data_IF_915279596544
#
_entry.id   IF_915279596544
#
_cell.length_a   1.000
_cell.length_b   1.000
_cell.length_c   1.000
_cell.angle_alpha   90.00
_cell.angle_beta   90.00
_cell.angle_gamma   90.00
#
_symmetry.space_group_name_H-M   'P 1'
#
loop_
_entity.id
_entity.type
_entity.pdbx_description
1 polymer ?
#
# COMPACT_ATOMS: atom_id res chain seq x y z
N UNK A 1 19.06 4.07 -5.12
CA UNK A 1 17.29 3.80 -5.02
C UNK A 1 17.03 4.85 -6.09
N UNK A 2 15.44 4.14 -6.36
CA UNK A 2 14.36 4.74 -7.39
C UNK A 2 13.21 5.16 -6.36
N UNK A 3 12.55 6.23 -6.26
CA UNK A 3 11.38 6.88 -6.04
C UNK A 3 10.37 6.53 -6.77
N UNK A 4 9.49 5.88 -5.72
CA UNK A 4 7.92 4.98 -6.32
C UNK A 4 7.18 5.42 -5.69
N UNK A 5 5.70 6.04 -6.47
CA UNK A 5 4.39 6.07 -5.50
C UNK A 5 3.99 3.88 -5.41
N UNK A 6 3.22 3.83 -4.39
CA UNK A 6 2.71 2.79 -4.02
C UNK A 6 1.09 3.22 -3.42
N UNK A 7 0.05 2.89 -4.41
CA UNK A 7 -1.32 3.12 -3.60
C UNK A 7 -2.02 1.54 -3.80
N UNK A 8 -2.41 1.08 -2.53
CA UNK A 8 -2.91 -0.03 -2.33
C UNK A 8 -4.15 0.80 -1.40
N UNK A 9 -5.30 -0.37 -1.69
CA UNK A 9 -6.47 -0.27 -1.39
C UNK A 9 -7.15 -0.99 -0.26
N UNK A 10 -7.31 -1.25 0.96
CA UNK A 10 -7.51 -1.97 2.00
C UNK A 10 -9.12 -2.29 2.04
N UNK A 11 -9.72 -3.33 2.79
CA UNK A 11 -11.01 -3.76 3.15
C UNK A 11 -11.55 -2.42 3.74
N UNK A 12 -12.79 -1.95 3.45
CA UNK A 12 -13.65 -0.57 4.03
C UNK A 12 -13.88 -0.89 5.45
N UNK A 13 -13.98 -2.01 5.75
CA UNK A 13 -14.36 -2.27 7.28
C UNK A 13 -13.02 -2.31 8.39
N UNK A 14 -11.81 -1.91 8.04
CA UNK A 14 -10.82 -1.59 8.70
C UNK A 14 -10.81 -0.33 9.85
N UNK A 15 -11.17 -0.58 10.97
CA UNK A 15 -10.93 0.52 11.84
C UNK A 15 -9.83 1.13 11.61
N UNK A 16 -9.60 1.89 12.42
CA UNK A 16 -8.46 3.18 12.64
C UNK A 16 -6.79 1.93 12.79
N UNK A 17 -7.12 1.12 13.98
CA UNK A 17 -6.53 0.36 14.87
C UNK A 17 -5.49 -0.52 13.72
N UNK A 18 -6.54 -1.00 12.70
CA UNK A 18 -6.14 -1.82 12.42
C UNK A 18 -5.56 -1.46 10.72
N UNK A 19 -6.27 -0.38 10.41
CA UNK A 19 -5.68 0.25 9.28
C UNK A 19 -3.55 0.57 9.31
N UNK A 20 -3.87 1.38 11.09
CA UNK A 20 -2.29 1.48 11.32
C UNK A 20 -1.48 0.41 11.37
N UNK A 21 -2.19 -1.02 11.83
CA UNK A 21 -0.94 -2.02 11.47
C UNK A 21 -0.51 -2.67 9.98
N UNK A 22 -1.66 -2.03 9.37
CA UNK A 22 -1.19 -2.33 7.78
C UNK A 22 -0.25 -1.47 7.25
N UNK A 23 -0.24 -0.51 7.97
CA UNK A 23 0.46 1.18 7.33
C UNK A 23 1.75 0.54 7.90
N UNK A 24 2.03 -0.02 8.98
CA UNK A 24 3.27 0.19 9.92
C UNK A 24 3.64 -1.33 9.26
N UNK A 25 2.99 -2.43 8.95
CA UNK A 25 3.36 -3.60 7.98
C UNK A 25 3.86 -3.39 6.90
N UNK A 26 3.53 -2.37 5.81
CA UNK A 26 4.19 -2.42 5.12
C UNK A 26 5.27 -1.27 5.16
N UNK A 27 5.19 -0.05 5.81
CA UNK A 27 6.31 0.49 6.26
C UNK A 27 7.72 -0.24 6.21
N UNK A 28 7.54 -1.14 7.57
CA UNK A 28 8.62 -1.42 7.77
C UNK A 28 9.12 -2.78 6.94
N UNK A 29 8.83 -3.54 5.97
CA UNK A 29 8.95 -3.68 4.98
C UNK A 29 10.47 -3.23 3.99
N UNK A 30 9.70 -2.11 3.62
CA UNK A 30 10.54 -0.83 2.73
C UNK A 30 11.97 -0.79 3.79
N UNK A 31 11.53 -0.46 5.04
CA UNK A 31 12.57 0.23 5.53
C UNK A 31 13.70 -0.80 6.29
N UNK A 32 13.07 -2.15 6.06
CA UNK A 32 14.13 -3.01 7.00
C UNK A 32 14.75 -3.87 5.29
N UNK A 33 14.22 -3.49 4.16
CA UNK A 33 14.92 -3.34 2.73
C UNK A 33 16.09 -2.59 2.64
N UNK A 34 16.39 -1.59 3.33
CA UNK A 34 17.35 -0.62 3.58
C UNK A 34 16.27 0.78 2.57
N UNK A 35 15.05 0.52 1.88
CA UNK A 35 14.45 1.98 1.33
C UNK A 35 14.05 2.76 2.49
N UNK A 36 13.38 3.96 2.61
CA UNK A 36 12.37 4.40 2.98
C UNK A 36 11.51 5.08 2.98
N UNK A 37 10.51 5.43 3.64
CA UNK A 37 9.38 5.97 3.25
C UNK A 37 9.39 7.46 3.26
N UNK A 38 9.13 8.46 2.64
CA UNK A 38 8.98 9.93 2.87
C UNK A 38 7.18 10.57 2.87
N UNK A 39 6.34 9.63 2.13
CA UNK A 39 5.26 10.44 2.85
C UNK A 39 3.90 9.10 2.82
N UNK A 40 3.27 9.50 3.72
CA UNK A 40 2.24 8.40 4.09
C UNK A 40 0.98 9.52 3.62
N UNK A 41 -0.15 8.86 2.75
CA UNK A 41 -1.70 9.57 2.51
C UNK A 41 -2.44 8.40 2.59
N UNK A 42 -3.54 9.31 3.54
CA UNK A 42 -4.74 8.81 3.72
C UNK A 42 -5.86 9.16 3.19
N UNK A 43 -6.28 8.62 1.90
CA UNK A 43 -7.16 9.63 1.33
C UNK A 43 -8.54 8.82 2.00
N UNK A 44 -8.89 8.18 2.64
CA UNK A 44 -10.33 7.62 3.19
C UNK A 44 -10.78 6.77 2.21
N UNK A 45 -12.56 6.64 2.88
CA UNK A 45 -13.29 5.57 1.82
C UNK A 45 -13.26 6.19 0.92
N UNK A 46 -13.13 5.38 -0.50
CA UNK A 46 -13.88 6.17 -1.76
C UNK A 46 -14.63 4.84 -2.46
N UNK A 47 -15.59 5.37 -3.26
CA UNK A 47 -16.44 4.10 -4.27
C UNK A 47 -15.42 3.84 -5.40
N UNK A 48 -15.40 2.01 -5.33
CA UNK A 48 -13.94 1.69 -6.37
C UNK A 48 -15.77 2.10 -8.06
N UNK A 49 -14.73 1.87 -8.77
CA UNK A 49 -14.89 1.71 -10.10
C UNK A 49 -15.87 0.52 -10.64
N UNK A 50 -15.28 -0.51 -10.44
CA UNK A 50 -15.96 -1.59 -10.07
C UNK A 50 -15.61 -2.56 -8.37
N UNK A 51 -16.34 -3.66 -8.38
CA UNK A 51 -16.64 -4.17 -6.73
C UNK A 51 -15.17 -5.02 -6.95
N UNK A 52 -14.28 -4.95 -6.23
CA UNK A 52 -13.32 -5.57 -5.56
C UNK A 52 -13.49 -6.40 -4.55
N UNK A 53 -13.63 -7.83 -4.56
CA UNK A 53 -13.85 -8.95 -3.83
C UNK A 53 -15.63 -8.73 -3.01
N UNK A 54 -16.09 -8.42 -3.79
CA UNK A 54 -17.51 -7.68 -3.65
C UNK A 54 -18.17 -6.81 -2.84
N UNK A 55 -16.78 -5.77 -2.57
CA UNK A 55 -16.97 -4.50 -1.89
C UNK A 55 -16.83 -3.37 -2.64
N UNK A 56 -17.38 -2.32 -2.72
CA UNK A 56 -18.40 -1.74 -3.75
C UNK A 56 -17.01 0.03 -3.45
N UNK A 57 -16.86 -0.40 -2.14
CA UNK A 57 -15.52 0.87 -1.42
C UNK A 57 -14.22 0.44 -1.29
N UNK A 58 -13.50 0.93 -0.66
CA UNK A 58 -12.20 0.21 -0.25
C UNK A 58 -11.67 1.91 0.37
N UNK A 59 -10.52 2.04 1.07
CA UNK A 59 -9.99 2.63 1.70
C UNK A 59 -8.42 3.05 1.48
N UNK A 60 -8.34 4.08 0.35
CA UNK A 60 -6.99 4.24 -0.56
C UNK A 60 -5.79 4.96 0.47
N UNK A 61 -4.95 4.22 0.69
CA UNK A 61 -3.64 4.56 0.99
C UNK A 61 -2.61 4.89 -0.10
N UNK A 62 -1.80 6.10 0.55
CA UNK A 62 -0.88 6.13 -1.36
C UNK A 62 0.48 7.02 0.12
N UNK A 63 1.16 5.81 -0.70
CA UNK A 63 3.17 6.07 -0.25
C UNK A 63 3.90 5.94 -0.82
N UNK A 64 5.17 7.46 -0.63
CA UNK A 64 5.81 7.67 -1.17
C UNK A 64 6.94 7.38 -0.92
N UNK A 65 7.78 6.73 -1.37
CA UNK A 65 8.88 5.70 -0.96
C UNK A 65 10.23 6.02 -1.93
N UNK A 66 11.73 5.52 -1.49
CA UNK A 66 12.64 5.02 -2.28
C UNK A 66 13.06 3.68 -1.96
N UNK A 67 13.28 3.27 -2.43
CA UNK A 67 14.28 1.62 -2.68
C UNK A 67 14.52 1.01 -3.77
N UNK A 68 15.05 -0.05 -3.74
CA UNK A 68 15.83 -0.37 -4.84
C UNK A 68 14.94 -1.24 -5.61
N UNK A 69 15.45 -1.05 -7.00
CA UNK A 69 13.85 -1.74 -7.97
C UNK A 69 14.07 -2.98 -7.77
N UNK A 70 14.91 -4.18 -7.34
CA UNK A 70 14.89 -5.40 -6.81
C UNK A 70 13.62 -5.53 -5.69
N UNK A 71 13.49 -5.15 -4.54
CA UNK A 71 12.61 -4.66 -3.70
C UNK A 71 11.33 -4.72 -3.98
N UNK A 72 11.12 -4.30 -5.18
CA UNK A 72 9.98 -3.90 -5.83
C UNK A 72 8.90 -4.96 -5.96
N UNK A 73 9.34 -6.07 -6.78
CA UNK A 73 8.81 -7.29 -6.75
C UNK A 73 8.44 -7.96 -5.24
N UNK A 74 9.58 -8.39 -4.39
CA UNK A 74 9.24 -8.37 -3.28
C UNK A 74 8.01 -7.91 -2.39
N UNK A 75 8.10 -6.51 -2.25
CA UNK A 75 6.95 -5.59 -2.02
C UNK A 75 5.66 -6.13 -2.65
N UNK A 76 5.49 -6.32 -4.28
CA UNK A 76 4.54 -7.00 -4.53
C UNK A 76 3.92 -8.15 -4.12
N UNK A 77 5.18 -8.66 -3.81
CA UNK A 77 4.21 -10.48 -3.73
C UNK A 77 3.77 -10.25 -2.25
N UNK A 78 4.82 -9.79 -1.49
CA UNK A 78 4.15 -9.11 0.40
C UNK A 78 2.67 -8.87 0.21
N UNK A 79 2.76 -7.72 -0.78
CA UNK A 79 1.10 -7.20 -0.83
C UNK A 79 0.50 -8.04 -1.00
N UNK A 80 0.47 -8.68 -1.95
CA UNK A 80 -0.55 -9.88 -2.90
C UNK A 80 -0.99 -10.58 -1.39
N UNK A 81 -0.04 -11.25 -0.87
CA UNK A 81 -0.70 -12.12 0.46
C UNK A 81 -0.80 -11.21 1.68
N UNK A 82 -0.83 -9.91 1.58
CA UNK A 82 -1.55 -9.52 2.96
C UNK A 82 -3.15 -9.49 2.91
N UNK A 83 -3.90 -9.85 3.59
CA UNK A 83 -5.17 -9.92 3.47
C UNK A 83 -6.08 -8.58 3.59
N UNK A 84 -5.90 -7.70 4.03
CA UNK A 84 -6.26 -6.68 4.37
C UNK A 84 -6.68 -5.93 2.76
N UNK A 85 -5.30 -6.10 2.22
CA UNK A 85 -5.14 -5.32 0.80
C UNK A 85 -5.80 -6.04 -0.36
N UNK A 86 -6.53 -5.36 -0.89
CA UNK A 86 -7.40 -5.83 -1.94
C UNK A 86 -7.21 -5.55 -3.34
N UNK A 87 -6.28 -4.16 -3.29
CA UNK A 87 -5.99 -4.24 -4.44
C UNK A 87 -4.47 -2.50 -4.35
N UNK A 88 -3.66 -3.10 -5.08
CA UNK A 88 -2.14 -2.50 -5.28
C UNK A 88 -1.86 -2.16 -6.63
N UNK A 89 -0.86 -0.16 -6.58
CA UNK A 89 -0.37 -0.57 -7.91
C UNK A 89 1.13 0.75 -7.25
N UNK A 90 2.63 -0.45 -7.70
CA UNK A 90 3.79 0.54 -7.57
C UNK A 90 4.10 0.87 -8.83
N UNK A 91 3.94 2.35 -8.96
CA UNK A 91 4.60 3.22 -9.94
C UNK A 91 5.96 3.99 -9.48
N UNK A 92 7.03 3.71 -10.64
CA UNK A 92 8.42 4.36 -10.94
C UNK A 92 7.81 5.82 -11.11
N UNK A 93 8.56 6.81 -10.08
CA UNK A 93 8.00 8.48 -10.32
C UNK A 93 9.03 9.17 -11.35
N UNK A 94 9.71 8.68 -11.44
CA UNK A 94 10.79 9.14 -13.09
C UNK A 94 10.49 8.00 -14.50
#
# INVERSE_FOLDING_TARGET
MREYELVFIVHPDLDDTALKDVIEKVSGWITEAGGSVGKVDLWGKRKLAYSIRKQKEGQYVLFRTQMEPTFGITLERNLRFLEPVMRFLLVSVE
#
